data_IF_969305875056
#
_entry.id   IF_969305875056
#
_cell.length_a   1.000
_cell.length_b   1.000
_cell.length_c   1.000
_cell.angle_alpha   90.00
_cell.angle_beta   90.00
_cell.angle_gamma   90.00
#
_symmetry.space_group_name_H-M   'P 1'
#
loop_
_entity.id
_entity.type
_entity.pdbx_description
1 polymer ?
#
# COMPACT_ATOMS: atom_id res chain seq x y z
N UNK A 1 -30.13 -0.57 -4.14
CA UNK A 1 -29.15 -0.24 -3.63
C UNK A 1 -27.67 -0.29 -3.87
N UNK A 2 -26.94 0.69 -3.89
CA UNK A 2 -25.80 0.79 -4.51
C UNK A 2 -24.19 0.56 -3.07
N UNK A 3 -23.53 -0.37 -3.64
CA UNK A 3 -22.11 -0.64 -3.10
C UNK A 3 -20.96 -0.01 -4.12
N UNK A 4 -20.39 0.13 -2.51
CA UNK A 4 -18.58 0.53 -3.13
C UNK A 4 -17.77 -0.96 -2.73
N UNK A 5 -17.55 -1.21 -3.94
CA UNK A 5 -16.64 -2.43 -3.34
C UNK A 5 -14.83 -1.97 -3.71
N UNK A 6 -14.14 -2.27 -2.69
CA UNK A 6 -12.97 -1.83 -2.28
C UNK A 6 -11.94 -2.80 -2.47
N UNK A 7 -10.92 -2.92 -2.17
CA UNK A 7 -9.85 -4.00 -1.76
C UNK A 7 -9.93 -4.41 0.20
N UNK A 8 -10.06 -3.13 0.62
CA UNK A 8 -10.57 -3.38 1.67
C UNK A 8 -11.93 -4.18 2.39
N UNK A 9 -13.09 -3.77 1.54
CA UNK A 9 -13.89 -4.77 1.60
C UNK A 9 -13.94 -6.42 1.25
N UNK A 10 -12.71 -6.40 0.26
CA UNK A 10 -12.27 -7.99 0.02
C UNK A 10 -12.18 -8.58 1.29
N UNK A 11 -11.45 -7.54 1.89
CA UNK A 11 -10.02 -8.17 2.90
C UNK A 11 -11.15 -8.26 4.25
N UNK A 12 -11.93 -7.62 4.51
CA UNK A 12 -12.81 -7.64 5.47
C UNK A 12 -14.47 -7.10 4.89
N UNK A 13 -15.51 -8.57 5.41
CA UNK A 13 -16.48 -8.21 4.89
C UNK A 13 -17.37 -8.06 6.09
N UNK A 14 -16.81 -7.53 7.06
CA UNK A 14 -17.45 -7.08 8.57
C UNK A 14 -17.99 -5.41 8.21
N UNK A 15 -17.60 -4.76 7.03
CA UNK A 15 -17.85 -3.44 6.54
C UNK A 15 -19.35 -3.42 5.62
N UNK A 16 -20.08 -2.79 6.17
CA UNK A 16 -21.18 -2.14 4.79
C UNK A 16 -21.01 -1.41 4.27
N UNK A 17 -20.98 -2.08 2.86
CA UNK A 17 -20.32 -1.65 1.59
C UNK A 17 -21.55 -0.68 1.00
N UNK A 18 -22.09 -0.46 1.28
CA UNK A 18 -23.10 0.64 0.91
C UNK A 18 -23.74 1.95 1.18
N UNK A 19 -23.69 2.50 0.09
CA UNK A 19 -23.64 3.98 -0.13
C UNK A 19 -24.12 4.52 -0.21
N UNK A 20 -24.90 5.85 -0.32
CA UNK A 20 -25.69 6.81 -0.77
C UNK A 20 -25.32 7.55 -1.32
N UNK A 21 -26.04 7.95 -2.64
CA UNK A 21 -24.98 9.11 -3.54
C UNK A 21 -25.80 10.02 -3.70
N UNK A 22 -25.35 11.44 -2.70
CA UNK A 22 -26.07 12.26 -2.96
C UNK A 22 -25.56 13.44 -4.60
N UNK A 23 -25.18 14.50 -4.19
CA UNK A 23 -25.03 15.17 -5.71
C UNK A 23 -24.37 14.69 -6.77
N UNK A 24 -24.20 14.22 -8.03
CA UNK A 24 -24.03 14.26 -9.04
C UNK A 24 -23.66 15.47 -9.95
N UNK A 25 -22.34 15.34 -10.19
CA UNK A 25 -21.94 16.84 -11.14
C UNK A 25 -21.04 16.20 -12.66
N UNK A 26 -20.46 16.81 -12.96
CA UNK A 26 -19.52 17.15 -14.08
C UNK A 26 -18.44 18.16 -13.71
N UNK A 27 -17.38 17.67 -13.59
CA UNK A 27 -16.31 18.68 -13.49
C UNK A 27 -15.98 19.33 -14.43
N UNK A 28 -15.54 20.34 -14.44
CA UNK A 28 -15.19 20.94 -15.61
C UNK A 28 -13.85 21.62 -14.34
N UNK A 29 -12.91 22.51 -15.61
CA UNK A 29 -11.02 22.94 -15.02
C UNK A 29 -11.87 23.51 -13.48
N UNK A 30 -12.57 24.77 -13.19
CA UNK A 30 -12.88 25.63 -12.59
C UNK A 30 -13.96 25.62 -11.76
N UNK A 31 -14.83 24.70 -12.36
CA UNK A 31 -16.28 24.75 -11.69
C UNK A 31 -17.07 23.40 -12.00
N UNK A 32 -17.88 23.35 -11.50
CA UNK A 32 -18.90 21.77 -11.63
C UNK A 32 -19.99 22.35 -11.81
N UNK A 33 -20.71 21.29 -12.83
CA UNK A 33 -22.04 21.54 -13.24
C UNK A 33 -22.59 20.30 -12.93
N UNK A 34 -23.95 20.28 -12.22
CA UNK A 34 -24.91 19.31 -11.77
C UNK A 34 -25.48 18.84 -12.78
N UNK A 35 -25.80 17.69 -12.31
CA UNK A 35 -26.68 16.78 -13.31
C UNK A 35 -27.21 15.68 -12.57
N UNK A 36 -28.80 15.63 -13.27
CA UNK A 36 -29.50 13.97 -12.49
C UNK A 36 -29.22 13.46 -12.74
N UNK A 37 -28.61 12.72 -14.13
CA UNK A 37 -28.34 11.82 -14.69
C UNK A 37 -27.29 11.52 -15.21
N UNK A 38 -26.46 10.16 -15.38
CA UNK A 38 -25.30 9.75 -15.49
C UNK A 38 -24.91 8.84 -17.12
N UNK A 39 -24.91 8.73 -17.98
CA UNK A 39 -24.54 7.62 -18.85
C UNK A 39 -23.23 7.49 -18.66
N UNK A 40 -23.10 6.11 -19.35
CA UNK A 40 -21.77 5.73 -20.13
C UNK A 40 -20.78 6.33 -20.50
N UNK A 41 -19.67 6.18 -20.16
CA UNK A 41 -18.60 7.16 -20.72
C UNK A 41 -18.25 8.65 -20.34
N UNK A 42 -18.97 8.61 -19.33
CA UNK A 42 -18.93 10.40 -18.28
C UNK A 42 -17.99 10.11 -17.47
N UNK A 43 -17.07 11.25 -17.69
CA UNK A 43 -16.48 11.14 -16.35
C UNK A 43 -17.26 12.39 -15.39
N UNK A 44 -17.24 12.06 -13.96
CA UNK A 44 -18.59 12.28 -12.94
C UNK A 44 -18.09 12.62 -11.86
N UNK A 45 -18.15 13.25 -10.74
CA UNK A 45 -17.95 13.59 -9.58
C UNK A 45 -19.59 13.35 -8.31
N UNK A 46 -19.05 12.07 -7.40
CA UNK A 46 -20.34 12.23 -7.02
C UNK A 46 -20.00 12.60 -5.27
N UNK A 47 -21.29 12.74 -4.89
CA UNK A 47 -20.75 13.11 -3.61
C UNK A 47 -21.70 11.83 -2.55
N UNK A 48 -20.42 11.15 -1.65
CA UNK A 48 -21.11 10.13 -0.82
C UNK A 48 -21.09 10.29 0.70
N UNK A 49 -21.93 9.96 1.49
CA UNK A 49 -22.41 10.17 2.50
C UNK A 49 -21.06 9.24 3.63
N UNK A 50 -20.51 8.59 2.61
CA UNK A 50 -19.36 7.63 3.63
C UNK A 50 -18.21 7.69 3.04
N UNK A 51 -17.42 8.66 3.64
CA UNK A 51 -15.94 9.38 2.65
C UNK A 51 -14.85 7.86 2.99
N UNK A 52 -14.94 7.28 4.31
CA UNK A 52 -14.41 6.25 4.60
C UNK A 52 -14.07 5.46 3.46
N UNK A 53 -15.16 4.97 2.70
CA UNK A 53 -15.03 3.88 1.78
C UNK A 53 -14.53 4.46 0.51
N UNK A 54 -13.46 5.98 0.42
CA UNK A 54 -13.35 6.37 -0.96
C UNK A 54 -12.29 6.11 -1.22
N UNK A 55 -11.71 5.13 -1.67
CA UNK A 55 -10.41 4.86 -2.51
C UNK A 55 -10.69 4.27 -3.55
N UNK A 56 -9.54 3.96 -4.50
CA UNK A 56 -9.96 2.92 -5.31
C UNK A 56 -10.96 1.54 -5.07
N UNK A 57 -12.23 2.12 -5.52
CA UNK A 57 -13.28 1.03 -5.28
C UNK A 57 -14.47 1.40 -6.85
N UNK A 58 -14.72 0.27 -7.25
CA UNK A 58 -16.50 -0.26 -8.05
C UNK A 58 -17.46 -0.05 -7.58
N UNK A 59 -18.10 0.86 -7.86
CA UNK A 59 -19.65 1.44 -7.87
C UNK A 59 -20.34 0.32 -8.37
N UNK A 60 -21.02 -0.11 -7.62
CA UNK A 60 -22.41 -1.21 -8.39
C UNK A 60 -23.24 -1.50 -7.63
N UNK A 61 -24.92 -2.30 -7.97
CA UNK A 61 -25.78 -2.57 -7.64
C UNK A 61 -25.71 -3.99 -7.77
N UNK A 62 -24.58 -4.64 -7.47
CA UNK A 62 -24.13 -6.24 -7.79
C UNK A 62 -23.07 -6.44 -6.38
N UNK A 63 -23.42 -7.26 -5.82
CA UNK A 63 -22.59 -7.36 -4.49
C UNK A 63 -21.16 -8.19 -4.99
N UNK A 64 -21.46 -9.29 -6.27
CA UNK A 64 -20.06 -9.83 -6.59
C UNK A 64 -19.57 -8.92 -7.83
N UNK A 65 -20.03 -8.27 -8.40
CA UNK A 65 -19.41 -7.32 -9.49
C UNK A 65 -18.68 -6.30 -8.93
N UNK A 66 -16.78 -6.61 -9.38
CA UNK A 66 -15.95 -5.75 -9.42
C UNK A 66 -15.04 -5.66 -10.13
N UNK A 67 -14.37 -4.68 -10.64
CA UNK A 67 -13.80 -4.29 -11.77
C UNK A 67 -12.00 -4.58 -10.95
N UNK A 68 -11.68 -5.42 -12.22
CA UNK A 68 -10.14 -5.53 -12.15
C UNK A 68 -9.45 -4.04 -11.18
N UNK A 69 -8.43 -4.58 -10.28
CA UNK A 69 -7.50 -3.41 -9.95
C UNK A 69 -6.80 -2.13 -10.71
N UNK A 70 -6.88 -1.31 -10.80
CA UNK A 70 -5.82 -0.18 -11.90
C UNK A 70 -4.68 -0.54 -11.31
N UNK A 71 -3.59 -1.15 -12.16
CA UNK A 71 -2.47 -1.03 -11.83
C UNK A 71 -2.04 0.01 -11.71
N UNK A 72 -1.17 0.57 -10.34
CA UNK A 72 -0.58 1.66 -9.80
C UNK A 72 0.62 1.82 -10.10
N UNK A 73 1.70 2.75 -10.49
CA UNK A 73 2.97 2.41 -10.87
C UNK A 73 3.85 2.42 -9.27
N UNK A 74 4.77 1.74 -8.92
CA UNK A 74 5.83 1.10 -7.93
C UNK A 74 6.04 2.60 -7.55
N UNK A 75 5.78 2.63 -5.78
CA UNK A 75 6.71 3.94 -5.56
C UNK A 75 8.16 3.77 -5.41
N UNK A 76 8.44 4.70 -5.53
CA UNK A 76 10.26 5.08 -5.94
C UNK A 76 10.96 5.35 -4.86
N UNK A 77 10.41 6.67 -4.17
CA UNK A 77 10.76 7.84 -3.04
C UNK A 77 10.25 7.75 -2.11
N UNK A 78 10.52 8.19 -0.85
CA UNK A 78 10.08 8.40 0.42
C UNK A 78 10.87 9.48 1.34
N UNK A 79 9.53 10.11 1.98
CA UNK A 79 9.79 11.21 2.97
C UNK A 79 9.58 11.11 4.34
N UNK A 80 10.08 10.76 5.25
CA UNK A 80 9.95 11.14 6.87
C UNK A 80 9.38 12.38 7.36
N UNK A 81 8.30 12.04 7.83
CA UNK A 81 7.23 13.20 8.58
C UNK A 81 7.31 13.01 9.97
N UNK A 82 7.37 14.51 10.67
CA UNK A 82 7.16 14.68 11.51
C UNK A 82 6.56 15.77 12.12
N UNK A 83 5.54 15.87 12.78
CA UNK A 83 4.77 17.29 13.33
C UNK A 83 5.51 18.09 14.20
N UNK A 84 5.86 19.03 13.61
CA UNK A 84 6.83 19.91 14.66
C UNK A 84 6.48 20.39 15.89
N UNK A 85 4.88 19.80 16.44
CA UNK A 85 4.71 20.30 17.95
C UNK A 85 4.11 18.68 18.07
N UNK A 86 4.56 17.60 19.11
CA UNK A 86 3.93 16.98 19.76
C UNK A 86 2.75 16.33 19.62
N UNK A 87 2.04 17.04 20.44
CA UNK A 87 0.36 17.15 20.33
C UNK A 87 -0.25 17.63 19.30
N UNK A 88 0.27 18.24 18.17
CA UNK A 88 -0.25 18.13 17.05
C UNK A 88 -0.24 16.63 15.87
N UNK A 89 0.02 15.76 16.46
CA UNK A 89 0.53 14.14 15.96
C UNK A 89 -0.99 13.67 15.23
N UNK A 90 -2.05 13.69 16.11
CA UNK A 90 -3.12 13.14 15.97
C UNK A 90 -3.40 13.50 14.80
N UNK A 91 -3.41 15.01 14.44
CA UNK A 91 -3.76 15.72 13.32
C UNK A 91 -3.34 15.73 12.43
N UNK A 92 -2.10 15.23 12.59
CA UNK A 92 -0.99 14.79 11.31
C UNK A 92 -1.49 13.33 10.91
N UNK A 93 -1.83 12.75 11.19
CA UNK A 93 -2.29 11.20 11.02
C UNK A 93 -3.49 11.47 10.71
N UNK A 94 -4.32 11.80 10.60
CA UNK A 94 -5.46 12.16 10.50
C UNK A 94 -5.67 12.70 8.47
N UNK A 95 -4.92 14.06 8.39
CA UNK A 95 -4.32 14.22 7.55
C UNK A 95 -3.60 13.10 6.26
N UNK A 96 -2.94 12.69 6.69
CA UNK A 96 -2.40 11.42 6.20
C UNK A 96 -3.35 10.51 5.98
N UNK A 97 -3.84 10.32 6.46
CA UNK A 97 -5.54 9.07 6.25
C UNK A 97 -5.98 9.84 4.98
N UNK A 98 -6.61 11.16 4.95
CA UNK A 98 -7.39 11.66 3.98
C UNK A 98 -6.46 11.50 2.67
N UNK A 99 -5.14 12.21 3.23
CA UNK A 99 -4.34 12.12 1.77
C UNK A 99 -4.08 10.92 0.82
N UNK A 100 -4.21 9.72 1.88
CA UNK A 100 -3.94 8.10 1.27
C UNK A 100 -4.89 8.42 0.56
N UNK A 101 -6.16 8.26 1.19
CA UNK A 101 -7.70 8.32 0.14
C UNK A 101 -7.56 9.23 -0.99
N UNK A 102 -6.75 10.50 -1.27
CA UNK A 102 -7.20 11.15 -2.56
C UNK A 102 -5.49 10.78 -3.10
N UNK A 103 -4.87 9.97 -3.18
CA UNK A 103 -3.88 10.18 -3.93
C UNK A 103 -3.55 7.99 -3.77
N UNK A 104 -3.94 7.63 -4.44
CA UNK A 104 -3.86 5.91 -4.00
C UNK A 104 -2.33 5.30 -4.52
N UNK A 105 -1.91 6.31 -5.59
CA UNK A 105 -0.18 5.88 -5.30
C UNK A 105 0.42 6.31 -4.41
N UNK A 106 -0.07 6.97 -3.03
CA UNK A 106 0.82 7.05 -1.55
C UNK A 106 0.57 5.85 -0.70
N UNK A 107 1.78 5.44 -0.57
CA UNK A 107 2.03 4.45 0.51
C UNK A 107 1.88 4.92 1.93
N UNK A 108 1.55 4.55 2.88
CA UNK A 108 2.21 5.11 4.12
C UNK A 108 2.85 4.01 5.32
N UNK A 109 3.61 4.21 5.75
CA UNK A 109 4.56 3.17 6.62
C UNK A 109 4.83 4.04 8.06
N UNK A 110 4.94 3.49 8.76
CA UNK A 110 4.86 3.57 10.38
C UNK A 110 6.11 2.71 10.44
N UNK A 111 7.48 3.46 10.65
CA UNK A 111 8.25 2.85 11.05
C UNK A 111 8.92 2.13 12.26
N UNK A 112 10.04 1.13 12.67
CA UNK A 112 9.57 0.82 13.92
C UNK A 112 10.15 2.11 14.94
N UNK A 113 10.89 2.80 14.97
CA UNK A 113 10.87 4.27 15.11
C UNK A 113 9.98 5.25 15.53
N UNK A 114 8.91 4.72 15.06
CA UNK A 114 7.49 5.58 15.28
C UNK A 114 7.54 6.83 14.07
N UNK A 115 8.25 7.13 13.40
CA UNK A 115 8.03 8.03 12.17
C UNK A 115 7.33 7.49 11.46
N UNK A 116 6.23 8.43 10.55
CA UNK A 116 5.70 8.24 10.02
C UNK A 116 6.65 8.53 8.06
N UNK A 117 6.30 7.41 7.76
CA UNK A 117 7.16 7.70 6.15
C UNK A 117 6.17 7.79 5.19
N UNK A 118 6.00 8.88 3.99
CA UNK A 118 5.29 9.03 2.52
C UNK A 118 6.45 7.99 1.88
N UNK A 119 5.66 6.98 1.08
CA UNK A 119 6.47 6.44 -0.09
C UNK A 119 5.45 7.03 -1.58
N UNK A 120 5.97 7.43 -2.11
CA UNK A 120 5.37 8.09 -3.34
C UNK A 120 6.25 7.82 -4.57
N UNK A 121 5.91 8.12 -5.62
CA UNK A 121 6.03 7.86 -7.33
C UNK A 121 7.30 8.73 -7.77
N UNK A 122 7.70 9.98 -7.19
CA UNK A 122 8.83 10.69 -7.19
C UNK A 122 8.15 11.86 -6.27
N UNK A 123 9.31 12.85 -6.31
CA UNK A 123 9.81 14.32 -5.32
C UNK A 123 8.46 14.91 -5.84
N UNK A 124 8.34 15.20 -7.38
CA UNK A 124 6.57 16.34 -7.47
C UNK A 124 5.57 15.74 -7.04
N UNK A 125 5.30 14.51 -6.57
CA UNK A 125 4.37 13.67 -6.50
C UNK A 125 4.10 13.67 -4.83
N UNK A 126 5.36 13.88 -3.96
CA UNK A 126 5.13 13.73 -2.58
C UNK A 126 4.92 15.25 -2.24
N UNK A 127 5.78 16.47 -3.17
CA UNK A 127 5.77 17.69 -3.17
C UNK A 127 4.29 18.01 -3.21
N UNK A 128 3.26 17.43 -4.12
CA UNK A 128 1.71 17.86 -4.25
C UNK A 128 1.08 16.98 -3.14
N UNK A 129 1.37 16.00 -2.28
CA UNK A 129 0.58 15.75 -0.67
C UNK A 129 1.44 16.24 -0.23
N UNK A 130 2.30 17.00 -0.22
CA UNK A 130 2.80 17.74 1.55
C UNK A 130 2.10 18.77 1.11
N UNK A 131 1.98 19.73 0.15
CA UNK A 131 1.43 20.77 -0.06
C UNK A 131 -0.21 20.73 0.45
N UNK A 132 -1.05 19.42 -0.21
CA UNK A 132 -2.27 19.10 0.55
C UNK A 132 -2.56 19.24 1.77
N UNK A 133 -1.76 18.22 2.06
CA UNK A 133 -1.46 17.40 3.81
C UNK A 133 -1.60 18.80 4.38
N UNK A 134 -0.15 20.09 4.21
CA UNK A 134 0.06 21.15 4.87
C UNK A 134 -1.58 21.96 5.14
N UNK A 135 -1.98 22.16 3.93
CA UNK A 135 -3.28 23.08 3.55
C UNK A 135 -4.60 22.20 4.17
N UNK A 136 -4.34 20.91 4.61
CA UNK A 136 -5.64 20.62 5.05
C UNK A 136 -6.02 21.07 6.52
N UNK A 137 -4.97 21.42 7.35
CA UNK A 137 -4.75 22.05 8.67
C UNK A 137 -4.28 23.10 8.79
N UNK A 138 -4.51 24.67 8.40
CA UNK A 138 -3.37 25.79 8.57
C UNK A 138 -2.64 25.59 9.88
N UNK A 139 -2.76 25.23 10.94
CA UNK A 139 -2.28 25.85 11.99
C UNK A 139 -0.82 24.22 12.22
N UNK A 140 -0.59 23.38 11.59
CA UNK A 140 0.21 22.44 11.31
C UNK A 140 0.96 22.84 10.64
N UNK A 141 2.66 22.77 11.62
CA UNK A 141 3.83 22.83 10.91
C UNK A 141 4.75 21.27 10.66
N UNK A 142 5.19 20.89 9.73
CA UNK A 142 5.29 19.57 9.61
C UNK A 142 6.72 19.62 9.30
N UNK A 143 7.72 19.19 9.60
CA UNK A 143 8.77 18.52 9.41
C UNK A 143 9.31 17.66 8.48
N UNK A 144 9.30 17.62 7.47
CA UNK A 144 9.99 16.94 6.28
C UNK A 144 11.80 16.62 6.24
N UNK A 145 11.93 15.48 6.03
CA UNK A 145 13.28 14.47 5.75
C UNK A 145 13.18 14.85 4.54
N UNK A 146 14.85 15.15 3.61
CA UNK A 146 15.22 15.10 2.78
C UNK A 146 14.52 13.93 1.60
N UNK A 147 14.05 13.95 0.36
CA UNK A 147 13.36 12.55 -0.03
C UNK A 147 14.63 11.81 -0.53
N UNK A 148 14.76 10.39 -0.35
CA UNK A 148 15.42 9.51 -0.66
C UNK A 148 15.02 8.43 -1.79
N UNK A 149 15.53 7.49 -2.44
CA UNK A 149 14.98 6.71 -3.30
C UNK A 149 15.18 5.39 -2.46
N UNK A 150 13.83 4.78 -2.71
CA UNK A 150 13.69 3.07 -2.10
C UNK A 150 14.26 2.33 -3.34
N UNK A 151 15.17 1.77 -2.08
CA UNK A 151 16.26 0.25 -3.16
C UNK A 151 15.86 -1.36 -2.44
N UNK A 152 15.65 -1.99 -3.08
CA UNK A 152 15.67 -3.20 -2.75
C UNK A 152 17.61 -4.04 -3.16
N UNK A 153 18.01 -4.45 -1.82
CA UNK A 153 19.21 -5.10 -2.38
C UNK A 153 19.07 -6.79 -2.45
N UNK A 154 19.91 -7.26 -3.91
CA UNK A 154 19.76 -8.28 -3.45
C UNK A 154 21.84 -8.91 -4.10
N UNK A 155 21.47 -10.57 -3.48
CA UNK A 155 22.95 -10.84 -4.01
C UNK A 155 23.23 -11.09 -5.51
N UNK A 156 24.08 -10.90 -6.24
CA UNK A 156 24.26 -11.41 -7.63
C UNK A 156 24.65 -12.52 -8.03
N UNK A 157 25.23 -13.66 -6.76
CA UNK A 157 25.65 -14.90 -6.81
C UNK A 157 25.28 -15.66 -5.42
N UNK A 158 24.45 -16.82 -4.92
CA UNK A 158 24.23 -17.27 -4.25
C UNK A 158 25.95 -17.72 -3.49
N UNK A 159 25.70 -17.67 -2.21
CA UNK A 159 27.02 -17.57 -1.15
C UNK A 159 27.39 -18.92 -0.87
N UNK A 160 28.61 -18.82 -1.54
CA UNK A 160 29.59 -20.19 -1.84
C UNK A 160 29.59 -21.09 -0.87
N UNK A 161 29.52 -20.80 0.40
CA UNK A 161 29.88 -21.50 1.55
C UNK A 161 28.84 -20.86 2.71
N UNK A 162 28.25 -21.95 3.51
CA UNK A 162 27.51 -21.61 4.96
C UNK A 162 28.56 -21.07 5.64
N UNK A 163 27.64 -19.95 6.42
CA UNK A 163 28.71 -18.88 7.19
C UNK A 163 27.82 -19.16 8.41
N UNK A 164 28.78 -19.97 9.37
CA UNK A 164 28.18 -20.08 10.69
C UNK A 164 28.84 -19.59 11.50
N UNK A 165 27.58 -19.25 12.46
CA UNK A 165 27.61 -17.87 13.94
C UNK A 165 27.51 -18.82 14.73
N UNK A 166 28.18 -18.96 15.89
CA UNK A 166 27.83 -19.49 17.23
C UNK A 166 27.41 -18.90 18.00
N UNK A 167 26.18 -18.82 18.81
CA UNK A 167 25.44 -18.38 19.22
C UNK A 167 25.93 -18.65 21.02
N UNK A 168 26.03 -19.63 21.63
CA UNK A 168 26.45 -20.41 22.55
C UNK A 168 27.38 -22.15 21.90
N UNK A 169 27.77 -22.38 23.37
CA UNK A 169 28.54 -23.30 23.17
C UNK A 169 27.66 -24.43 22.38
N UNK A 170 26.49 -24.51 22.64
CA UNK A 170 25.46 -25.61 22.23
C UNK A 170 24.45 -24.99 21.09
N UNK A 171 24.39 -24.02 20.11
CA UNK A 171 23.66 -23.47 19.43
C UNK A 171 24.37 -22.55 18.27
N UNK A 172 24.12 -23.49 17.34
CA UNK A 172 24.89 -22.44 15.65
C UNK A 172 23.92 -22.41 14.77
N UNK A 173 24.21 -21.21 14.15
CA UNK A 173 23.02 -20.76 12.86
C UNK A 173 24.21 -20.66 11.93
N UNK A 174 23.71 -21.83 10.82
CA UNK A 174 24.34 -21.54 9.85
C UNK A 174 23.52 -20.74 8.34
N UNK A 175 24.17 -19.77 7.62
CA UNK A 175 23.14 -18.90 6.77
C UNK A 175 23.85 -19.19 5.49
N UNK A 176 22.73 -19.05 4.41
CA UNK A 176 23.12 -19.28 3.03
C UNK A 176 22.17 -18.17 2.62
N UNK A 177 23.25 -16.62 1.68
CA UNK A 177 22.30 -15.92 0.97
C UNK A 177 22.19 -16.36 -0.31
N UNK A 178 20.76 -16.46 -1.25
CA UNK A 178 20.49 -17.06 -2.33
C UNK A 178 19.61 -15.56 -3.11
N UNK A 179 19.77 -15.70 -4.39
CA UNK A 179 19.15 -14.53 -4.91
C UNK A 179 17.04 -15.14 -5.07
N UNK A 180 16.20 -13.96 -5.38
CA UNK A 180 14.79 -14.72 -5.37
C UNK A 180 15.15 -14.66 -6.79
N UNK A 181 14.06 -15.50 -7.41
CA UNK A 181 13.61 -15.20 -9.02
C UNK A 181 12.80 -14.60 -8.54
N UNK A 182 12.46 -13.39 -10.39
CA UNK A 182 11.82 -12.49 -10.53
C UNK A 182 10.21 -12.62 -10.21
N UNK A 183 10.08 -13.64 -10.99
CA UNK A 183 8.43 -14.18 -10.96
C UNK A 183 7.36 -14.43 -9.19
N UNK A 184 9.16 -15.03 -8.47
CA UNK A 184 8.62 -14.85 -7.02
C UNK A 184 8.77 -13.48 -6.27
N UNK A 185 9.37 -12.64 -6.81
CA UNK A 185 9.33 -11.02 -6.28
C UNK A 185 8.55 -10.38 -6.59
N UNK A 186 8.16 -10.55 -8.10
CA UNK A 186 6.84 -9.86 -8.62
C UNK A 186 5.57 -10.40 -7.71
N UNK A 187 5.38 -11.57 -6.93
CA UNK A 187 4.18 -11.87 -6.71
C UNK A 187 4.17 -11.26 -5.12
N UNK A 188 5.76 -11.39 -4.80
CA UNK A 188 5.90 -10.55 -3.17
C UNK A 188 5.44 -9.08 -2.95
N UNK A 189 5.83 -8.84 -4.05
CA UNK A 189 5.79 -6.97 -3.89
C UNK A 189 4.59 -7.05 -4.03
N UNK A 190 3.64 -7.64 -4.79
CA UNK A 190 2.03 -7.48 -4.90
C UNK A 190 1.20 -8.03 -3.88
N UNK A 191 1.66 -8.84 -2.46
CA UNK A 191 1.36 -9.21 -2.07
C UNK A 191 0.89 -10.37 -2.01
N UNK A 192 0.54 -11.19 -2.96
CA UNK A 192 -0.24 -12.30 -3.51
C UNK A 192 0.19 -13.75 -2.87
N UNK A 193 1.29 -13.51 -2.18
CA UNK A 193 1.69 -14.88 -1.58
C UNK A 193 1.85 -14.16 -0.02
N UNK A 194 2.04 -13.38 0.32
CA UNK A 194 1.58 -12.97 1.32
C UNK A 194 -0.05 -13.83 2.17
N UNK A 195 -0.59 -13.63 1.58
CA UNK A 195 -2.01 -13.80 1.21
C UNK A 195 -2.94 -15.04 1.05
N UNK A 196 -1.74 -15.63 0.34
CA UNK A 196 -1.95 -17.06 -0.09
C UNK A 196 -2.44 -18.00 1.02
N UNK A 197 -3.60 -18.45 0.53
CA UNK A 197 -3.85 -19.74 1.43
C UNK A 197 -3.66 -21.35 1.51
N UNK A 198 -2.95 -21.14 0.75
CA UNK A 198 -1.55 -22.39 0.92
C UNK A 198 -0.63 -22.05 0.08
N UNK A 199 0.55 -21.37 0.88
CA UNK A 199 1.61 -20.84 0.06
C UNK A 199 2.71 -22.07 -0.40
N UNK A 200 2.88 -23.53 -0.08
CA UNK A 200 3.24 -23.97 -1.10
C UNK A 200 3.17 -24.27 -2.25
N UNK A 201 1.27 -24.39 -2.61
CA UNK A 201 1.16 -24.56 -3.82
C UNK A 201 1.20 -23.23 -4.60
N UNK A 202 1.29 -21.89 -4.13
CA UNK A 202 1.33 -21.15 -4.71
C UNK A 202 3.19 -20.81 -5.16
N UNK A 203 3.84 -21.08 -4.98
CA UNK A 203 5.28 -21.30 -4.94
C UNK A 203 5.78 -22.09 -5.57
N UNK A 204 5.29 -23.68 -5.84
CA UNK A 204 5.50 -24.33 -6.73
C UNK A 204 4.71 -24.22 -8.03
N UNK A 205 4.00 -23.35 -8.35
CA UNK A 205 3.73 -22.66 -9.28
C UNK A 205 5.07 -22.23 -9.70
N UNK A 206 5.33 -21.04 -9.25
CA UNK A 206 6.84 -20.56 -9.58
C UNK A 206 8.08 -21.05 -9.16
N UNK A 207 8.01 -22.27 -9.85
CA UNK A 207 9.41 -23.45 -10.11
C UNK A 207 10.17 -23.63 -8.36
N UNK A 208 9.42 -23.45 -7.59
CA UNK A 208 9.97 -23.63 -6.04
C UNK A 208 9.92 -25.13 -5.73
N UNK A 209 11.36 -25.95 -5.87
CA UNK A 209 11.14 -27.26 -5.31
C UNK A 209 10.33 -27.81 -3.99
N UNK A 210 10.10 -29.09 -3.89
CA UNK A 210 9.49 -29.59 -2.62
C UNK A 210 10.04 -29.22 -1.38
N UNK A 211 10.71 -29.35 -0.56
CA UNK A 211 11.66 -28.86 0.48
C UNK A 211 11.62 -27.69 0.40
N UNK A 212 12.19 -26.64 -0.92
CA UNK A 212 12.70 -25.04 0.19
C UNK A 212 10.96 -24.73 -0.26
N UNK A 213 9.76 -24.99 -0.91
CA UNK A 213 8.20 -24.56 -0.38
C UNK A 213 7.86 -25.17 0.25
N UNK A 214 8.14 -26.02 1.37
CA UNK A 214 7.44 -26.43 2.57
C UNK A 214 8.23 -26.15 3.42
N UNK A 215 9.53 -25.67 3.39
CA UNK A 215 10.59 -25.03 4.49
C UNK A 215 10.34 -23.83 4.76
N UNK A 216 9.67 -22.65 3.98
CA UNK A 216 9.57 -20.90 4.37
C UNK A 216 8.56 -21.15 5.55
N UNK A 217 9.59 -20.31 6.08
CA UNK A 217 9.25 -19.61 7.90
C UNK A 217 8.13 -18.42 7.93
N UNK A 218 9.42 -17.30 7.02
CA UNK A 218 8.33 -16.27 7.42
C UNK A 218 9.10 -15.27 6.07
N UNK A 219 8.28 -13.97 6.15
CA UNK A 219 8.74 -12.91 5.10
C UNK A 219 9.69 -11.87 5.73
N UNK A 220 10.55 -11.55 5.16
CA UNK A 220 11.68 -10.02 5.88
C UNK A 220 11.05 -9.28 5.66
N UNK A 221 11.28 -7.85 6.07
CA UNK A 221 12.06 -8.06 7.76
C UNK A 221 11.15 -8.18 8.53
N UNK A 222 9.44 -7.99 8.60
CA UNK A 222 8.62 -7.67 9.03
C UNK A 222 8.03 -9.09 9.55
N UNK A 223 8.59 -10.47 9.62
CA UNK A 223 7.79 -11.45 9.52
C UNK A 223 6.69 -12.36 8.80
N UNK A 224 5.77 -11.08 8.03
CA UNK A 224 4.61 -11.42 7.89
C UNK A 224 4.78 -10.70 6.17
N UNK A 225 5.67 -9.59 6.47
CA UNK A 225 5.57 -9.35 4.74
C UNK A 225 7.10 -8.70 4.41
N UNK A 226 7.26 -8.31 3.40
CA UNK A 226 9.04 -8.00 2.91
C UNK A 226 9.37 -8.64 1.85
N UNK A 227 10.48 -7.99 1.43
CA UNK A 227 11.10 -8.35 -0.21
C UNK A 227 11.93 -9.96 -0.03
N UNK A 228 12.03 -10.54 1.01
CA UNK A 228 12.84 -11.80 1.14
C UNK A 228 11.84 -13.00 2.00
N UNK A 229 12.19 -13.95 1.79
CA UNK A 229 11.61 -15.09 2.32
C UNK A 229 12.61 -16.17 2.84
#
# INVERSE_FOLDING_TARGET
TIYALSKAFAEDRSTDPTITIGQISIPHVRYSTNINRATAGMIIKIESTKPDLLGISTLTDLLEFSLPPVILPIPLMKIAIEPLIPDKHPDMVKSVSMAQLCYPSLQVKVEVTGEHTLIGTGEMFLDCVMHDIRNAFETMEIKVSDPFAVFNETVSTPSATIINAEIDEENSIGIICDMLNHQTLDELEVGKLVHADDLPKALGKLGWDEIARNSVWCFGPDQSTGPNI
#
